data_IF_289673722942
#
_entry.id   IF_289673722942
#
_cell.length_a   1.000
_cell.length_b   1.000
_cell.length_c   1.000
_cell.angle_alpha   90.00
_cell.angle_beta   90.00
_cell.angle_gamma   90.00
#
_symmetry.space_group_name_H-M   'P 1'
#
loop_
_entity.id
_entity.type
_entity.pdbx_description
1 polymer ?
#
# COMPACT_ATOMS: atom_id res chain seq x y z
N UNK A 1 20.75 -2.88 1.61
CA UNK A 1 21.78 -2.21 1.75
C UNK A 1 21.65 -1.43 3.60
N UNK A 2 20.38 -0.22 3.26
CA UNK A 2 20.48 0.87 3.90
C UNK A 2 19.51 0.19 5.45
N UNK A 3 18.48 -0.90 5.20
CA UNK A 3 17.80 -1.39 6.25
C UNK A 3 18.94 -2.11 6.75
N UNK A 4 19.41 -2.84 6.64
CA UNK A 4 20.65 -4.26 6.79
C UNK A 4 21.31 -2.97 7.88
N UNK A 5 21.99 -1.81 7.51
CA UNK A 5 23.05 -0.51 7.94
C UNK A 5 22.06 -0.29 9.40
N UNK A 6 20.87 0.11 8.78
CA UNK A 6 20.17 0.71 10.43
C UNK A 6 19.42 0.05 10.86
N UNK A 7 19.34 -1.24 10.62
CA UNK A 7 18.42 -2.86 11.46
C UNK A 7 17.26 -2.15 11.68
N UNK A 8 16.71 -1.83 10.87
CA UNK A 8 15.06 -1.53 10.68
C UNK A 8 15.07 -2.30 9.20
N UNK A 9 13.54 -2.00 9.09
CA UNK A 9 12.57 -1.89 7.91
C UNK A 9 12.19 -0.58 6.99
N UNK A 10 12.82 -0.92 5.68
CA UNK A 10 12.50 0.59 4.77
C UNK A 10 11.44 -0.15 3.47
N UNK A 11 10.92 1.11 3.67
CA UNK A 11 9.68 1.06 2.68
C UNK A 11 9.80 2.28 1.72
N UNK A 12 10.16 2.26 0.68
CA UNK A 12 10.77 2.78 -0.39
C UNK A 12 8.96 3.20 -1.39
N UNK A 13 8.18 4.16 -1.32
CA UNK A 13 7.09 4.27 -2.24
C UNK A 13 7.11 4.61 -3.41
N UNK A 14 6.67 4.20 -4.80
CA UNK A 14 6.80 4.64 -6.32
C UNK A 14 6.03 3.68 -7.13
N UNK A 15 5.83 3.90 -8.09
CA UNK A 15 5.58 3.00 -9.21
C UNK A 15 5.42 1.88 -8.72
N UNK A 16 6.11 1.18 -7.92
CA UNK A 16 6.82 -0.43 -7.65
C UNK A 16 7.28 0.19 -6.29
N UNK A 17 6.18 -0.53 -5.02
CA UNK A 17 7.13 -0.47 -4.01
C UNK A 17 7.85 -1.24 -3.64
N UNK A 18 8.99 -0.90 -2.78
CA UNK A 18 9.97 -1.85 -2.45
C UNK A 18 9.92 -1.66 -1.03
N UNK A 19 10.22 -2.72 0.13
CA UNK A 19 10.42 -2.65 0.80
C UNK A 19 11.84 -4.09 1.76
N UNK A 20 12.06 -4.01 2.53
CA UNK A 20 13.52 -4.90 3.08
C UNK A 20 13.34 -4.39 4.71
N UNK A 21 14.23 -5.48 4.97
CA UNK A 21 14.35 -5.49 6.17
C UNK A 21 16.34 -5.81 6.32
N UNK A 22 16.61 -5.72 5.65
CA UNK A 22 18.19 -6.14 5.23
C UNK A 22 18.27 -7.56 4.63
N UNK A 23 17.65 -8.74 5.46
CA UNK A 23 17.37 -10.04 4.31
C UNK A 23 17.05 -10.66 3.17
N UNK A 24 15.49 -9.85 3.84
CA UNK A 24 14.54 -10.13 2.83
C UNK A 24 14.05 -8.73 1.90
N UNK A 25 14.14 -8.51 0.52
CA UNK A 25 13.99 -7.57 -0.44
C UNK A 25 12.46 -7.87 -1.24
N UNK A 26 11.40 -7.32 -1.25
CA UNK A 26 10.20 -7.50 -1.71
C UNK A 26 9.07 -6.31 -2.93
N UNK A 27 9.43 -6.58 -3.56
CA UNK A 27 8.37 -5.55 -4.64
C UNK A 27 7.38 -5.55 -4.80
N UNK A 28 6.14 -4.94 -4.76
CA UNK A 28 4.71 -4.77 -4.67
C UNK A 28 4.55 -3.75 -6.08
N UNK A 29 4.32 -4.62 -6.84
CA UNK A 29 3.42 -3.98 -8.50
C UNK A 29 2.08 -3.86 -8.34
N UNK A 30 1.56 -3.04 -7.10
CA UNK A 30 0.51 -2.88 -7.33
C UNK A 30 -0.18 -0.96 -6.74
N UNK A 31 -1.34 -0.57 -7.05
CA UNK A 31 -1.56 0.33 -6.95
C UNK A 31 -1.79 1.60 -7.98
N UNK A 32 -2.19 2.98 -8.11
CA UNK A 32 -2.67 3.61 -9.38
C UNK A 32 -1.77 4.70 -9.59
N UNK A 33 -1.82 5.35 -10.33
CA UNK A 33 -1.30 6.46 -10.97
C UNK A 33 -2.07 8.06 -10.31
N UNK A 34 -3.32 7.74 -9.91
CA UNK A 34 -4.30 8.45 -9.66
C UNK A 34 -3.49 8.82 -7.42
N UNK A 35 -2.91 8.35 -6.84
CA UNK A 35 -2.29 8.33 -5.40
C UNK A 35 -1.54 9.25 -5.54
N UNK A 36 -0.83 10.13 -6.53
CA UNK A 36 -0.36 11.16 -6.18
C UNK A 36 -0.92 12.58 -6.03
N UNK A 37 -2.29 12.21 -6.92
CA UNK A 37 -3.30 13.14 -6.51
C UNK A 37 -3.84 13.93 -5.51
N UNK A 38 -4.01 12.82 -4.82
CA UNK A 38 -4.52 13.29 -3.78
C UNK A 38 -3.65 13.68 -2.12
N UNK A 39 -3.98 15.08 -1.73
CA UNK A 39 -3.31 14.99 -0.96
C UNK A 39 -3.45 14.27 0.40
N UNK A 40 -2.18 13.85 1.58
CA UNK A 40 -2.15 13.08 2.77
C UNK A 40 -2.33 11.38 2.17
N UNK A 41 -2.21 10.69 1.05
CA UNK A 41 -1.82 9.62 0.77
C UNK A 41 -0.73 9.19 1.35
N UNK A 42 0.47 9.79 1.55
CA UNK A 42 1.93 9.20 2.50
C UNK A 42 1.42 8.86 3.66
N UNK A 43 0.61 10.48 4.55
CA UNK A 43 0.30 10.21 5.68
C UNK A 43 -0.61 8.83 6.62
N UNK A 44 -1.74 8.51 5.20
CA UNK A 44 -2.80 7.45 5.65
C UNK A 44 -1.25 6.00 5.45
N UNK A 45 -0.59 6.16 4.21
CA UNK A 45 0.10 4.96 4.56
C UNK A 45 0.97 4.49 5.87
N UNK A 46 1.75 5.95 6.37
CA UNK A 46 2.63 5.69 7.28
C UNK A 46 1.57 5.10 8.89
N UNK A 47 0.08 5.98 8.68
CA UNK A 47 -0.43 5.27 10.01
C UNK A 47 -1.21 4.06 9.62
N UNK A 48 -1.34 3.52 8.25
CA UNK A 48 -1.72 2.28 8.35
C UNK A 48 -0.60 1.15 8.72
N UNK A 49 0.91 1.40 8.19
CA UNK A 49 1.64 0.58 8.82
C UNK A 49 2.17 0.83 10.24
N UNK A 50 2.04 1.90 11.12
CA UNK A 50 2.24 1.86 12.25
C UNK A 50 0.74 1.21 12.81
N UNK A 51 0.20 0.97 12.56
CA UNK A 51 -1.18 0.01 12.98
C UNK A 51 -0.83 -1.61 13.04
N UNK A 52 -0.10 -1.86 11.19
CA UNK A 52 0.06 -3.02 10.88
C UNK A 52 1.36 -3.66 12.05
N UNK A 53 2.18 -3.07 11.69
CA UNK A 53 3.84 -3.42 12.68
C UNK A 53 3.24 -3.72 14.27
N UNK A 54 1.83 -2.75 14.51
CA UNK A 54 1.51 -3.43 16.36
C UNK A 54 0.48 -4.90 15.92
N UNK A 55 0.25 -5.28 14.97
CA UNK A 55 0.04 -6.75 14.75
C UNK A 55 0.59 -7.61 14.17
N UNK A 56 1.40 -7.43 13.88
CA UNK A 56 2.73 -8.70 13.60
C UNK A 56 3.99 -7.69 13.48
N UNK A 57 4.78 -8.74 12.87
CA UNK A 57 6.33 -8.15 12.96
C UNK A 57 6.35 -7.15 11.61
N UNK A 58 7.53 -6.40 11.88
CA UNK A 58 8.04 -5.29 10.92
C UNK A 58 7.66 -5.48 9.25
N UNK A 59 8.44 -6.51 9.16
CA UNK A 59 8.50 -6.69 7.38
C UNK A 59 7.11 -7.27 7.08
N UNK A 60 6.15 -8.02 7.53
CA UNK A 60 5.06 -8.55 7.22
C UNK A 60 4.00 -7.36 7.70
N UNK A 61 3.88 -6.65 8.65
CA UNK A 61 2.94 -5.28 9.02
C UNK A 61 3.59 -4.57 7.75
N UNK A 62 4.23 -3.80 7.31
CA UNK A 62 4.65 -2.96 6.52
C UNK A 62 4.39 -3.52 4.93
N UNK A 63 4.42 -4.78 4.76
CA UNK A 63 4.07 -5.46 3.30
C UNK A 63 2.39 -5.45 3.39
N UNK A 64 1.95 -5.81 4.40
CA UNK A 64 0.45 -5.74 4.23
C UNK A 64 -0.13 -4.23 4.46
N UNK A 65 0.34 -3.50 5.00
CA UNK A 65 -0.01 -1.94 4.98
C UNK A 65 -0.10 -1.61 3.79
N UNK A 66 1.24 -1.83 3.13
CA UNK A 66 1.57 -1.10 1.00
C UNK A 66 0.12 -2.25 0.54
N UNK A 67 0.20 -3.39 0.85
CA UNK A 67 -0.91 -4.36 -0.31
C UNK A 67 -2.10 -3.30 0.57
N UNK A 68 -2.55 -3.18 1.22
CA UNK A 68 -4.27 -2.71 1.77
C UNK A 68 -4.27 -1.16 0.75
N UNK A 69 -3.28 -0.19 1.04
CA UNK A 69 -3.32 1.33 0.49
C UNK A 69 -3.41 0.99 -0.90
N UNK A 70 -2.08 -0.14 -1.83
CA UNK A 70 -2.26 0.42 -3.20
C UNK A 70 -3.44 -0.62 -3.56
N UNK A 71 -3.83 -1.79 -3.11
CA UNK A 71 -4.78 -2.34 -3.75
C UNK A 71 -6.53 -1.56 -3.64
N UNK A 72 -6.52 -0.58 -2.18
CA UNK A 72 -7.56 0.07 -2.35
C UNK A 72 -7.57 0.87 -3.40
N UNK A 73 -6.40 1.64 -3.63
CA UNK A 73 -6.03 2.54 -4.64
C UNK A 73 -6.88 2.01 -5.94
N UNK A 74 -6.36 1.03 -6.38
CA UNK A 74 -6.49 -0.14 -7.73
C UNK A 74 -8.11 0.00 -7.89
N UNK A 75 -9.12 -0.71 -6.28
CA UNK A 75 -10.06 -0.29 -6.55
C UNK A 75 -11.23 0.68 -6.54
N UNK A 76 -10.55 2.07 -5.85
CA UNK A 76 -11.00 3.17 -5.90
C UNK A 76 -10.93 3.87 -7.29
N UNK A 77 -9.59 3.28 -8.41
CA UNK A 77 -9.66 3.73 -9.35
C UNK A 77 -10.97 3.42 -10.63
N UNK A 78 -11.14 2.18 -10.05
CA UNK A 78 -12.18 1.13 -11.15
C UNK A 78 -13.41 1.99 -10.85
N UNK A 79 -13.90 1.79 -9.49
CA UNK A 79 -15.30 2.82 -8.96
C UNK A 79 -15.30 4.32 -9.82
N UNK A 80 -14.18 4.97 -9.65
CA UNK A 80 -14.22 6.39 -10.39
C UNK A 80 -14.20 6.39 -11.71
N UNK A 81 -13.53 5.22 -12.51
CA UNK A 81 -13.65 5.65 -13.86
C UNK A 81 -15.17 5.25 -14.32
N UNK A 82 -15.93 4.11 -13.72
CA UNK A 82 -17.32 3.44 -13.84
C UNK A 82 -17.83 4.65 -13.76
N UNK A 83 -17.72 5.78 -12.91
CA UNK A 83 -18.79 6.79 -13.03
C UNK A 83 -18.68 8.15 -13.71
N UNK A 84 -17.01 8.27 -13.98
CA UNK A 84 -16.29 9.40 -14.75
C UNK A 84 -16.36 10.26 -13.61
N UNK A 85 -15.84 10.27 -12.72
CA UNK A 85 -15.40 10.69 -11.65
C UNK A 85 -14.47 11.11 -11.43
N UNK A 86 -13.76 12.14 -10.45
CA UNK A 86 -12.15 12.65 -10.72
C UNK A 86 -11.58 12.47 -8.92
N UNK A 87 -10.14 13.17 -8.56
CA UNK A 87 -9.57 12.85 -7.68
C UNK A 87 -10.58 13.31 -6.48
N UNK A 88 -11.68 13.76 -5.92
CA UNK A 88 -12.07 13.73 -5.30
C UNK A 88 -13.09 12.69 -4.75
N UNK A 89 -13.57 12.61 -5.70
CA UNK A 89 -14.41 10.75 -5.42
C UNK A 89 -13.48 9.64 -5.05
N UNK A 90 -12.23 9.71 -6.08
CA UNK A 90 -11.41 8.55 -5.69
C UNK A 90 -11.09 8.67 -3.67
N UNK A 91 -10.03 9.86 -3.59
CA UNK A 91 -10.22 9.79 -2.11
C UNK A 91 -11.21 9.43 -0.97
N UNK A 92 -12.48 9.56 -1.36
CA UNK A 92 -13.43 8.88 -0.60
C UNK A 92 -13.39 7.52 -0.83
N UNK A 93 -13.49 7.30 -1.95
CA UNK A 93 -13.14 5.79 -2.48
C UNK A 93 -12.51 4.78 -1.83
N UNK A 94 -10.82 5.54 -2.09
CA UNK A 94 -9.72 4.73 -1.33
C UNK A 94 -10.21 4.98 -0.03
N UNK A 95 -10.63 5.49 0.47
CA UNK A 95 -11.06 5.61 2.29
C UNK A 95 -11.62 4.22 2.85
N UNK A 96 -13.02 4.14 1.82
CA UNK A 96 -13.78 3.40 1.48
C UNK A 96 -13.68 1.65 1.33
N UNK A 97 -12.61 1.61 0.34
CA UNK A 97 -12.54 0.42 0.09
C UNK A 97 -11.03 0.19 1.35
N UNK A 98 -10.44 0.81 1.97
CA UNK A 98 -9.63 0.46 3.14
C UNK A 98 -10.51 -0.17 4.77
N UNK A 99 -11.56 0.35 4.26
CA UNK A 99 -12.56 -0.43 5.68
C UNK A 99 -12.88 -1.37 5.23
N UNK A 100 -13.21 -1.90 3.69
CA UNK A 100 -13.85 -3.11 3.36
C UNK A 100 -13.61 -4.46 2.65
N UNK A 101 -12.12 -3.74 2.78
CA UNK A 101 -10.98 -4.87 1.92
C UNK A 101 -10.81 -6.06 3.31
N UNK A 102 -10.52 -7.46 2.46
CA UNK A 102 -10.58 -8.53 3.37
C UNK A 102 -8.93 -9.05 2.88
N UNK A 103 -8.52 -10.36 3.85
CA UNK A 103 -7.31 -11.06 3.95
C UNK A 103 -7.48 -11.99 2.33
N UNK A 104 -8.38 -12.12 1.97
CA UNK A 104 -8.69 -13.00 0.58
C UNK A 104 -8.86 -12.29 -0.79
N UNK A 105 -9.69 -10.59 -0.58
CA UNK A 105 -8.92 -9.78 -1.78
C UNK A 105 -7.74 -9.40 -1.88
N UNK A 106 -6.82 -8.74 -0.43
CA UNK A 106 -5.35 -9.11 -0.79
C UNK A 106 -4.74 -10.28 -1.50
N UNK A 107 -4.96 -11.11 -0.70
CA UNK A 107 -4.21 -12.46 -1.51
C UNK A 107 -4.66 -12.31 -2.90
N UNK A 108 -5.75 -12.52 -3.39
CA UNK A 108 -5.99 -12.41 -5.12
C UNK A 108 -5.43 -11.26 -5.71
N UNK A 109 -5.74 -10.21 -5.70
CA UNK A 109 -5.15 -8.97 -5.87
C UNK A 109 -3.89 -8.91 -5.92
N UNK A 110 -2.65 -9.17 -4.53
CA UNK A 110 -1.33 -9.04 -4.81
C UNK A 110 -0.33 -9.28 -6.02
N UNK A 111 0.47 -8.27 -6.02
CA UNK A 111 1.72 -8.41 -7.45
C UNK A 111 2.54 -8.65 -6.71
N UNK A 112 3.49 -9.23 -5.77
CA UNK A 112 4.20 -9.18 -4.94
C UNK A 112 5.42 -10.30 -5.60
N UNK A 113 6.68 -9.74 -5.66
CA UNK A 113 8.31 -10.44 -5.89
C UNK A 113 9.12 -10.25 -5.02
N UNK A 114 9.38 -11.52 -4.23
CA UNK A 114 10.89 -11.50 -3.39
C UNK A 114 11.89 -11.33 -4.33
N UNK A 115 12.37 -10.60 -4.02
CA UNK A 115 14.17 -10.19 -4.53
C UNK A 115 15.41 -10.59 -3.96
#
# INVERSE_FOLDING_TARGET
KLAAKLDTVILASGPIDILSDGETTIAIDNGDEMMPYITGSGCMLSSIVGSCIGATNPLEGTMLAALLMTIAGEKARSKVDSENAGTGSFRAYLIDYLYKLDGQTLINKSNIEIL
#
